data_IF_089875561627
#
_entry.id   IF_089875561627
#
_cell.length_a   1.000
_cell.length_b   1.000
_cell.length_c   1.000
_cell.angle_alpha   90.00
_cell.angle_beta   90.00
_cell.angle_gamma   90.00
#
_symmetry.space_group_name_H-M   'P 1'
#
loop_
_entity.id
_entity.type
_entity.pdbx_description
1 polymer ?
#
# COMPACT_ATOMS: atom_id res chain seq x y z
N UNK A 1 -22.18 16.50 24.49
CA UNK A 1 -21.90 15.17 25.01
C UNK A 1 -20.36 14.87 24.68
N UNK A 2 -19.63 14.56 25.70
CA UNK A 2 -18.42 14.06 26.09
C UNK A 2 -18.04 12.68 25.25
N UNK A 3 -17.99 12.61 24.02
CA UNK A 3 -17.69 11.79 23.15
C UNK A 3 -16.08 10.79 23.67
N UNK A 4 -16.89 9.51 24.21
CA UNK A 4 -16.05 8.66 24.44
C UNK A 4 -15.07 8.00 23.08
N UNK A 5 -13.48 7.98 22.87
CA UNK A 5 -13.35 7.51 21.66
C UNK A 5 -13.48 5.83 21.74
N UNK A 6 -13.91 5.26 22.44
CA UNK A 6 -14.10 3.93 22.25
C UNK A 6 -15.64 4.03 22.74
N UNK A 7 -16.32 3.17 21.40
CA UNK A 7 -18.35 3.06 21.39
C UNK A 7 -18.23 1.91 21.42
N UNK A 8 -18.85 1.00 21.94
CA UNK A 8 -18.56 -0.37 21.95
C UNK A 8 -20.03 -0.79 20.64
N UNK A 9 -20.20 0.26 20.56
CA UNK A 9 -21.56 -0.27 19.49
C UNK A 9 -21.19 -0.51 18.51
N UNK A 10 -20.32 0.85 18.06
CA UNK A 10 -19.66 0.90 16.52
C UNK A 10 -18.73 0.02 16.28
N UNK A 11 -17.77 -0.25 17.76
CA UNK A 11 -16.66 -1.53 17.15
C UNK A 11 -17.16 -2.67 16.74
N UNK A 12 -18.75 -3.06 17.37
CA UNK A 12 -19.39 -4.30 16.98
C UNK A 12 -19.55 -3.86 15.77
N UNK A 13 -20.20 -3.06 15.40
CA UNK A 13 -20.82 -3.31 13.96
C UNK A 13 -19.89 -2.91 12.93
N UNK A 14 -18.70 -2.44 12.84
CA UNK A 14 -17.54 -2.55 11.97
C UNK A 14 -16.77 -3.99 12.46
N UNK A 15 -16.82 -4.75 13.69
CA UNK A 15 -16.28 -5.78 13.31
C UNK A 15 -17.18 -7.00 12.60
N UNK A 16 -18.56 -6.86 13.29
CA UNK A 16 -19.42 -7.88 12.13
C UNK A 16 -19.69 -7.69 10.38
N UNK A 17 -19.51 -6.21 9.85
CA UNK A 17 -19.19 -6.08 8.65
C UNK A 17 -17.54 -6.52 8.18
N UNK A 18 -16.63 -6.41 8.78
CA UNK A 18 -15.47 -7.06 8.16
C UNK A 18 -14.54 -8.50 8.94
N UNK A 19 -15.67 -9.04 9.73
CA UNK A 19 -14.86 -10.09 10.40
C UNK A 19 -14.41 -11.37 9.16
N UNK A 20 -14.98 -11.09 8.33
CA UNK A 20 -14.60 -12.26 6.94
C UNK A 20 -13.08 -11.70 6.29
N UNK A 21 -13.02 -10.90 6.42
CA UNK A 21 -11.73 -10.16 5.60
C UNK A 21 -10.33 -10.48 6.81
N UNK A 22 -10.76 -10.18 8.29
CA UNK A 22 -10.02 -10.87 9.46
C UNK A 22 -9.32 -12.37 9.25
N UNK A 23 -10.70 -13.56 8.70
CA UNK A 23 -10.19 -14.71 8.84
C UNK A 23 -9.57 -14.66 7.45
N UNK A 24 -9.88 -13.63 6.16
CA UNK A 24 -8.94 -14.15 5.19
C UNK A 24 -7.83 -13.72 5.11
N UNK A 25 -7.36 -12.38 5.92
CA UNK A 25 -6.25 -12.23 6.39
C UNK A 25 -5.34 -13.41 7.01
N UNK A 26 -5.61 -13.94 7.53
CA UNK A 26 -4.97 -14.86 8.91
C UNK A 26 -4.69 -16.13 7.91
N UNK A 27 -5.73 -16.70 7.19
CA UNK A 27 -6.00 -18.44 6.37
C UNK A 27 -4.90 -17.48 5.13
N UNK A 28 -4.81 -16.36 4.59
CA UNK A 28 -3.65 -16.04 3.40
C UNK A 28 -2.18 -16.23 3.98
N UNK A 29 -2.22 -15.33 5.42
CA UNK A 29 -0.92 -15.08 6.06
C UNK A 29 -0.25 -16.65 6.39
N UNK A 30 -1.45 -17.65 6.81
CA UNK A 30 -0.79 -18.70 7.17
C UNK A 30 -0.41 -19.65 6.05
N UNK A 31 -0.95 -19.75 5.00
CA UNK A 31 -0.52 -20.02 3.42
C UNK A 31 0.81 -19.70 3.10
N UNK A 32 0.97 -18.26 3.59
CA UNK A 32 2.12 -17.44 3.38
C UNK A 32 3.41 -17.73 4.27
N UNK A 33 3.40 -18.35 5.46
CA UNK A 33 4.72 -18.66 5.74
C UNK A 33 4.54 -19.97 6.59
N UNK A 34 3.37 -20.06 7.83
CA UNK A 34 2.88 -20.55 8.46
C UNK A 34 3.05 -22.03 7.50
N UNK A 35 2.55 -22.51 6.66
CA UNK A 35 2.60 -23.49 6.20
C UNK A 35 3.36 -24.12 5.34
N UNK A 36 4.23 -23.28 4.56
CA UNK A 36 5.81 -23.52 3.91
C UNK A 36 6.88 -23.60 4.66
N UNK A 37 6.76 -23.25 6.07
CA UNK A 37 7.64 -23.69 6.88
C UNK A 37 7.47 -24.98 7.36
N UNK A 38 6.16 -25.34 7.65
CA UNK A 38 6.01 -26.75 8.32
C UNK A 38 5.90 -28.00 7.37
N UNK A 39 5.71 -27.65 5.98
CA UNK A 39 6.43 -28.26 4.72
C UNK A 39 7.55 -28.65 4.92
N UNK A 40 8.44 -27.59 4.94
CA UNK A 40 10.01 -27.62 4.72
C UNK A 40 10.55 -28.45 6.40
N UNK A 41 10.00 -28.50 7.12
CA UNK A 41 10.90 -28.73 8.38
C UNK A 41 9.68 -30.04 9.06
N UNK A 42 9.18 -30.32 8.57
CA UNK A 42 8.20 -31.56 9.48
C UNK A 42 7.75 -32.69 8.28
N UNK A 43 7.50 -31.64 7.28
CA UNK A 43 6.44 -32.86 6.40
C UNK A 43 7.79 -32.98 5.29
N UNK A 44 8.78 -32.78 5.15
CA UNK A 44 9.95 -33.10 4.27
C UNK A 44 10.49 -34.11 4.63
N UNK A 45 11.38 -35.11 3.29
CA UNK A 45 11.55 -36.43 3.69
C UNK A 45 13.45 -36.03 4.46
N UNK A 46 13.45 -37.24 5.24
CA UNK A 46 14.19 -37.26 6.33
C UNK A 46 15.62 -37.11 5.70
N UNK A 47 16.34 -37.43 4.22
CA UNK A 47 17.73 -37.16 3.48
C UNK A 47 17.44 -35.34 3.70
N UNK A 48 16.08 -34.35 3.27
CA UNK A 48 16.21 -33.06 2.80
C UNK A 48 16.20 -32.78 4.06
N UNK A 49 15.80 -33.04 5.20
CA UNK A 49 15.94 -32.81 6.84
C UNK A 49 16.97 -32.30 7.25
N UNK A 50 17.81 -33.73 6.97
CA UNK A 50 19.42 -33.93 7.24
C UNK A 50 20.38 -33.15 6.60
N UNK A 51 20.18 -32.56 4.83
CA UNK A 51 20.63 -31.99 4.68
C UNK A 51 20.46 -30.67 4.77
N UNK A 52 19.27 -29.93 5.10
CA UNK A 52 19.05 -28.49 5.57
C UNK A 52 19.30 -28.55 6.92
N UNK A 53 19.57 -29.49 7.95
CA UNK A 53 20.16 -29.43 9.33
C UNK A 53 21.35 -29.25 9.15
N UNK A 54 22.10 -30.01 8.63
CA UNK A 54 23.47 -29.56 7.86
C UNK A 54 24.34 -28.46 7.88
N UNK A 55 23.29 -27.99 6.88
CA UNK A 55 23.14 -26.58 6.04
C UNK A 55 23.29 -25.28 6.80
N UNK A 56 22.23 -25.78 7.82
CA UNK A 56 22.32 -24.74 9.20
C UNK A 56 23.34 -24.70 9.59
N UNK A 57 24.11 -25.92 10.68
CA UNK A 57 25.01 -26.45 11.51
C UNK A 57 26.41 -25.45 10.77
N UNK A 58 26.25 -25.49 9.38
CA UNK A 58 27.59 -24.64 8.80
C UNK A 58 27.29 -23.22 8.46
N UNK A 59 26.12 -23.11 8.09
CA UNK A 59 25.60 -21.27 7.96
C UNK A 59 24.82 -21.33 8.62
N UNK A 60 24.72 -20.65 10.08
CA UNK A 60 23.53 -20.52 10.82
C UNK A 60 23.05 -19.00 10.78
N UNK A 61 24.02 -18.25 10.15
CA UNK A 61 23.54 -16.97 9.95
C UNK A 61 22.83 -16.70 8.46
N UNK A 62 23.25 -17.44 7.79
CA UNK A 62 22.49 -17.13 6.36
C UNK A 62 21.25 -18.14 5.99
N UNK A 63 20.62 -18.82 7.10
CA UNK A 63 19.17 -19.58 7.20
C UNK A 63 18.29 -18.95 7.99
N UNK A 64 18.51 -18.20 9.35
CA UNK A 64 18.42 -17.14 9.46
C UNK A 64 17.68 -16.00 8.68
N UNK A 65 18.43 -15.61 7.97
CA UNK A 65 17.97 -14.17 6.48
C UNK A 65 16.99 -14.95 5.63
N UNK A 66 17.17 -16.23 5.41
CA UNK A 66 16.60 -16.98 4.52
C UNK A 66 15.11 -17.70 4.57
N UNK A 67 14.94 -17.85 6.14
CA UNK A 67 13.14 -17.84 7.07
C UNK A 67 13.20 -16.70 7.29
N UNK A 68 14.25 -15.27 7.30
CA UNK A 68 13.21 -14.08 7.68
C UNK A 68 12.94 -13.23 6.71
N UNK A 69 12.97 -14.09 5.14
CA UNK A 69 13.21 -13.52 3.61
C UNK A 69 11.48 -13.59 2.93
N UNK A 70 11.17 -14.98 3.82
CA UNK A 70 9.78 -15.19 3.54
C UNK A 70 8.85 -14.11 4.21
N UNK A 71 8.75 -13.58 5.23
CA UNK A 71 8.37 -12.61 6.30
C UNK A 71 8.29 -11.30 4.98
N UNK A 72 9.52 -10.85 5.00
CA UNK A 72 9.56 -9.52 4.12
C UNK A 72 8.88 -9.86 2.57
N UNK A 73 8.46 -11.01 2.28
CA UNK A 73 8.16 -11.00 0.81
C UNK A 73 6.89 -11.63 0.22
N UNK A 74 6.38 -12.40 0.74
CA UNK A 74 5.16 -13.10 0.49
C UNK A 74 4.16 -12.74 1.53
N UNK A 75 4.39 -12.94 2.45
CA UNK A 75 3.64 -12.57 3.61
C UNK A 75 3.43 -10.98 4.04
N UNK A 76 4.07 -10.53 3.75
CA UNK A 76 3.84 -8.78 3.86
C UNK A 76 3.34 -7.96 2.54
N UNK A 77 3.21 -8.72 1.50
CA UNK A 77 2.53 -8.30 0.26
C UNK A 77 1.01 -8.91 0.61
N UNK A 78 0.74 -9.92 1.01
CA UNK A 78 -0.64 -10.68 1.28
C UNK A 78 -1.04 -9.61 2.13
N UNK A 79 -0.63 -9.03 3.37
CA UNK A 79 -0.94 -8.30 4.53
C UNK A 79 -1.48 -6.87 4.09
N UNK A 80 -0.50 -6.39 3.14
CA UNK A 80 -0.85 -5.18 2.37
C UNK A 80 -1.61 -5.36 1.46
N UNK A 81 -1.76 -6.12 0.55
CA UNK A 81 -3.20 -6.09 -0.38
C UNK A 81 -4.14 -6.54 0.59
N UNK A 82 -4.26 -7.09 2.04
CA UNK A 82 -5.69 -7.79 2.88
C UNK A 82 -6.20 -6.32 3.51
N UNK A 83 -5.09 -5.86 3.95
CA UNK A 83 -4.84 -4.30 4.20
C UNK A 83 -5.63 -2.96 3.22
N UNK A 84 -5.24 -3.46 1.92
CA UNK A 84 -5.80 -2.49 1.36
C UNK A 84 -7.24 -2.93 0.67
N UNK A 85 -7.45 -3.79 0.53
CA UNK A 85 -8.96 -4.96 0.46
C UNK A 85 -9.91 -4.28 1.88
N UNK A 86 -9.56 -4.04 2.91
CA UNK A 86 -9.92 -3.89 4.58
C UNK A 86 -10.35 -2.64 4.11
N UNK A 87 -9.56 -1.89 3.70
CA UNK A 87 -9.96 0.02 3.59
C UNK A 87 -11.30 0.13 2.65
N UNK A 88 -10.97 -0.39 1.44
CA UNK A 88 -12.24 -0.66 0.62
C UNK A 88 -13.39 -0.97 0.87
N UNK A 89 -13.72 -2.18 1.68
CA UNK A 89 -14.61 -2.81 2.33
C UNK A 89 -15.26 -1.79 3.49
N UNK A 90 -14.48 -1.34 3.96
CA UNK A 90 -14.76 0.12 5.44
C UNK A 90 -15.22 0.95 4.82
N UNK A 91 -14.71 1.49 3.37
CA UNK A 91 -15.24 3.11 3.25
C UNK A 91 -15.85 2.61 2.00
N UNK A 92 -15.83 2.03 0.65
CA UNK A 92 -16.03 1.71 -0.35
C UNK A 92 -17.14 0.87 -0.21
N UNK A 93 -17.67 0.08 0.16
CA UNK A 93 -18.56 -0.77 0.96
C UNK A 93 -20.15 -0.03 0.86
N UNK A 94 -19.40 1.29 1.89
CA UNK A 94 -20.73 1.89 2.64
C UNK A 94 -21.24 2.80 1.53
N UNK A 95 -20.42 3.15 0.22
CA UNK A 95 -20.97 3.96 -0.69
C UNK A 95 -21.61 3.55 -1.29
N UNK A 96 -21.91 2.32 -1.89
CA UNK A 96 -23.01 1.27 -2.02
C UNK A 96 -24.26 1.25 -1.84
N UNK A 97 -25.55 1.15 -2.17
CA UNK A 97 -26.81 0.86 -1.65
C UNK A 97 -27.33 1.66 -0.81
N UNK A 98 -27.12 3.01 -0.49
CA UNK A 98 -27.84 3.90 0.29
C UNK A 98 -27.03 3.77 1.87
N UNK A 99 -26.17 2.96 1.91
CA UNK A 99 -25.75 2.38 3.30
C UNK A 99 -25.33 3.43 4.22
N UNK A 100 -24.54 4.38 3.38
CA UNK A 100 -23.60 5.62 3.52
C UNK A 100 -24.64 6.71 4.59
N UNK A 101 -25.35 6.78 4.16
CA UNK A 101 -26.53 7.52 4.85
C UNK A 101 -27.47 7.00 5.47
N UNK A 102 -27.49 5.81 6.06
CA UNK A 102 -28.10 5.39 7.12
C UNK A 102 -26.68 5.10 8.52
N UNK A 103 -25.51 4.88 7.81
CA UNK A 103 -24.30 4.99 8.98
C UNK A 103 -24.10 6.38 9.33
N UNK A 104 -24.19 7.68 8.58
CA UNK A 104 -24.45 9.42 9.18
C UNK A 104 -25.56 9.03 9.48
N UNK A 105 -26.54 9.13 9.78
CA UNK A 105 -27.58 8.75 10.50
C UNK A 105 -27.61 8.82 11.74
N UNK A 106 -26.67 7.50 12.46
CA UNK A 106 -26.37 7.76 13.29
C UNK A 106 -26.06 8.68 14.51
N UNK A 107 -26.14 8.54 15.66
CA UNK A 107 -25.57 9.68 16.79
C UNK A 107 -24.57 10.10 16.84
N UNK A 108 -23.48 9.93 16.04
CA UNK A 108 -22.09 9.68 16.31
C UNK A 108 -21.45 11.17 15.45
N UNK A 109 -20.21 11.89 15.62
CA UNK A 109 -19.99 12.67 14.64
C UNK A 109 -18.55 11.57 13.59
N UNK A 110 -18.95 12.04 12.53
CA UNK A 110 -17.86 11.20 11.45
C UNK A 110 -16.97 10.91 11.56
N UNK A 111 -16.17 11.87 12.38
CA UNK A 111 -14.39 11.68 12.42
C UNK A 111 -14.32 10.61 13.26
N UNK A 112 -14.98 10.27 14.10
CA UNK A 112 -15.16 9.17 15.23
C UNK A 112 -15.57 7.93 14.84
N UNK A 113 -16.65 8.03 13.43
CA UNK A 113 -16.46 6.53 12.36
C UNK A 113 -15.37 6.29 11.82
N UNK A 114 -14.92 7.34 11.24
CA UNK A 114 -13.31 7.40 10.59
C UNK A 114 -11.81 6.91 11.57
N UNK A 115 -12.13 6.95 12.54
CA UNK A 115 -11.50 6.93 13.48
C UNK A 115 -11.49 5.19 14.42
N UNK A 116 -12.70 5.21 14.06
CA UNK A 116 -13.29 3.48 14.69
C UNK A 116 -13.06 2.22 13.41
N UNK A 117 -13.23 2.96 11.97
CA UNK A 117 -12.75 1.71 11.43
C UNK A 117 -11.43 1.56 11.04
N UNK A 118 -10.27 2.77 11.07
CA UNK A 118 -9.20 2.85 11.64
C UNK A 118 -8.46 2.04 12.40
N UNK A 119 -8.89 1.90 13.87
CA UNK A 119 -8.61 1.35 14.92
C UNK A 119 -9.02 -0.46 14.70
N UNK A 120 -10.15 -0.47 14.26
CA UNK A 120 -10.58 -2.29 13.98
C UNK A 120 -9.61 -2.81 12.64
N UNK A 121 -9.21 -1.70 11.64
CA UNK A 121 -8.20 -2.52 10.82
C UNK A 121 -6.84 -2.37 11.22
N UNK A 122 -6.14 -1.95 12.41
CA UNK A 122 -5.58 -1.61 12.84
C UNK A 122 -4.87 -3.09 14.04
N UNK A 123 -5.88 -2.96 14.85
CA UNK A 123 -5.95 -3.90 15.56
C UNK A 123 -6.26 -5.38 14.78
N UNK A 124 -6.76 -5.56 13.36
CA UNK A 124 -6.91 -6.95 12.82
C UNK A 124 -5.25 -7.26 12.43
N UNK A 125 -4.85 -6.06 11.58
CA UNK A 125 -3.12 -6.49 11.05
C UNK A 125 -2.54 -6.67 12.14
N UNK A 126 -2.59 -6.15 13.35
CA UNK A 126 -1.71 -6.79 15.02
C UNK A 126 -1.80 -7.90 15.23
N UNK A 127 -3.37 -8.41 15.39
CA UNK A 127 -3.74 -9.40 15.47
C UNK A 127 -3.22 -10.70 14.82
N UNK A 128 -3.78 -10.44 13.39
CA UNK A 128 -3.36 -11.38 12.61
C UNK A 128 -1.68 -11.59 12.35
N UNK A 129 -0.40 -10.87 12.61
CA UNK A 129 0.74 -10.80 12.63
C UNK A 129 1.21 -11.65 14.21
N UNK A 130 0.58 -11.17 15.22
CA UNK A 130 0.76 -11.67 16.62
C UNK A 130 0.28 -13.15 16.09
N UNK A 131 -0.67 -14.09 16.12
CA UNK A 131 -1.45 -15.18 15.68
C UNK A 131 -0.01 -15.89 14.79
N UNK A 132 0.14 -15.45 13.55
CA UNK A 132 0.89 -16.53 12.97
C UNK A 132 2.55 -16.33 12.87
N UNK A 133 2.63 -14.93 13.57
CA UNK A 133 4.20 -14.79 14.08
C UNK A 133 4.53 -15.79 15.59
N UNK A 134 3.36 -16.44 16.27
CA UNK A 134 3.32 -17.07 17.13
C UNK A 134 3.31 -18.26 16.83
N UNK A 135 2.31 -18.84 15.71
CA UNK A 135 2.80 -20.24 15.62
C UNK A 135 3.70 -20.74 15.00
N UNK A 136 4.39 -20.00 13.78
CA UNK A 136 5.73 -19.60 12.72
C UNK A 136 6.50 -20.19 13.70
N UNK A 137 6.92 -18.88 15.06
CA UNK A 137 7.76 -19.28 15.91
C UNK A 137 7.63 -20.74 16.77
N UNK A 138 6.29 -20.98 17.25
CA UNK A 138 6.57 -22.31 17.60
C UNK A 138 6.57 -23.23 16.67
N UNK A 139 6.59 -23.60 15.14
CA UNK A 139 6.90 -24.57 14.59
C UNK A 139 8.57 -24.75 14.78
N UNK A 140 9.19 -23.49 14.09
CA UNK A 140 10.83 -23.64 14.32
C UNK A 140 11.28 -24.21 15.21
N UNK A 141 10.71 -23.58 16.76
CA UNK A 141 11.40 -23.93 18.19
C UNK A 141 11.00 -25.23 18.44
N UNK A 142 9.70 -25.83 18.02
CA UNK A 142 9.92 -27.49 17.81
C UNK A 142 10.39 -28.11 16.74
N UNK A 143 11.14 -27.71 16.05
CA UNK A 143 11.98 -28.04 15.19
C UNK A 143 13.40 -28.08 15.28
N UNK A 144 13.99 -29.50 15.12
CA UNK A 144 15.54 -29.93 15.22
C UNK A 144 16.24 -28.31 15.05
N UNK A 145 15.94 -27.38 14.19
CA UNK A 145 16.81 -25.94 13.62
C UNK A 145 16.32 -25.11 15.19
N UNK A 146 15.57 -25.43 15.79
CA UNK A 146 15.24 -24.56 16.75
C UNK A 146 16.25 -23.90 17.86
N UNK A 147 17.19 -23.83 17.72
CA UNK A 147 18.44 -24.14 18.69
C UNK A 147 18.82 -23.18 18.18
N UNK A 148 19.30 -22.78 16.88
CA UNK A 148 19.95 -22.13 15.69
C UNK A 148 19.43 -20.83 15.74
N UNK A 149 18.02 -20.62 15.94
CA UNK A 149 17.13 -19.79 15.58
C UNK A 149 17.27 -18.87 16.78
N UNK A 150 17.12 -17.44 16.17
CA UNK A 150 16.97 -16.57 17.47
C UNK A 150 15.64 -15.90 17.29
N UNK A 151 14.49 -16.14 18.47
CA UNK A 151 13.43 -15.00 18.68
C UNK A 151 13.13 -14.19 18.32
N UNK A 152 14.05 -13.06 18.93
CA UNK A 152 14.09 -11.44 19.23
C UNK A 152 14.19 -10.90 17.34
N UNK A 153 14.81 -11.68 16.23
CA UNK A 153 15.22 -11.32 14.66
C UNK A 153 13.51 -11.46 14.53
N UNK A 154 12.40 -12.54 14.76
CA UNK A 154 10.89 -12.36 14.47
C UNK A 154 10.08 -11.45 14.99
N UNK A 155 10.69 -11.26 16.06
CA UNK A 155 10.00 -10.04 16.68
C UNK A 155 10.28 -8.88 16.25
N UNK A 156 11.38 -8.40 16.06
CA UNK A 156 11.71 -7.06 15.16
C UNK A 156 10.76 -7.51 13.91
N UNK A 157 10.99 -8.47 13.26
CA UNK A 157 10.25 -8.80 11.85
C UNK A 157 9.20 -8.30 12.07
N UNK A 158 8.06 -8.99 12.56
CA UNK A 158 6.52 -8.66 13.22
C UNK A 158 6.39 -7.18 13.40
N UNK A 159 7.11 -6.58 14.16
CA UNK A 159 6.91 -5.07 13.83
C UNK A 159 7.08 -4.20 13.02
N UNK A 160 8.41 -4.83 12.06
CA UNK A 160 8.48 -3.89 10.84
C UNK A 160 6.86 -4.80 9.77
N UNK A 161 6.39 -5.53 9.62
CA UNK A 161 5.02 -6.11 8.76
C UNK A 161 3.91 -4.80 9.41
N UNK A 162 3.35 -5.12 10.95
CA UNK A 162 2.90 -4.32 11.18
C UNK A 162 2.73 -2.70 10.78
N UNK A 163 3.94 -2.08 10.83
CA UNK A 163 4.69 -0.99 10.49
C UNK A 163 4.14 -0.66 9.35
N UNK A 164 4.67 -1.31 8.30
CA UNK A 164 4.79 -1.29 6.68
C UNK A 164 3.00 -1.28 6.22
N UNK A 165 2.52 -2.27 6.99
CA UNK A 165 1.14 -2.91 6.81
C UNK A 165 0.10 -1.47 7.19
N UNK A 166 0.28 -0.98 8.37
CA UNK A 166 -0.67 -0.14 9.27
C UNK A 166 -0.21 1.22 8.24
N UNK A 167 1.05 1.94 7.59
CA UNK A 167 1.16 2.59 6.82
C UNK A 167 0.31 2.98 5.26
N UNK A 168 0.91 1.70 5.11
CA UNK A 168 -0.10 1.20 3.14
C UNK A 168 -1.42 1.55 3.73
N UNK A 169 -2.45 0.66 4.84
CA UNK A 169 -3.15 0.62 5.12
C UNK A 169 -4.05 2.25 5.79
N UNK A 170 -3.56 3.15 6.23
CA UNK A 170 -3.81 4.24 6.23
C UNK A 170 -3.56 5.14 4.88
N UNK A 171 -2.66 5.48 3.84
CA UNK A 171 -2.65 5.30 3.16
C UNK A 171 -3.99 5.28 2.12
N UNK A 172 -4.01 3.99 1.82
CA UNK A 172 -5.08 3.19 1.18
C UNK A 172 -6.67 4.15 1.85
N UNK A 173 -6.77 4.47 2.71
CA UNK A 173 -7.98 4.63 3.78
C UNK A 173 -7.96 6.39 3.75
N UNK A 174 -7.04 7.35 3.90
CA UNK A 174 -7.08 8.56 3.12
C UNK A 174 -7.48 8.78 1.43
N UNK A 175 -6.75 7.62 0.78
CA UNK A 175 -7.72 7.43 -0.58
C UNK A 175 -9.00 7.27 -0.18
N UNK A 176 -9.43 6.69 0.43
CA UNK A 176 -11.29 6.44 0.66
C UNK A 176 -11.79 7.75 1.11
N UNK A 177 -10.88 8.69 2.01
CA UNK A 177 -11.51 9.46 2.36
C UNK A 177 -12.81 10.84 1.01
N UNK A 178 -11.68 10.38 0.07
CA UNK A 178 -11.69 11.28 -0.79
C UNK A 178 -12.72 11.48 -2.54
N UNK A 179 -12.28 9.67 -2.74
CA UNK A 179 -12.98 8.96 -3.48
C UNK A 179 -14.62 9.14 -3.51
N UNK A 180 -15.13 8.90 -4.11
CA UNK A 180 -16.63 8.76 -4.20
C UNK A 180 -17.45 7.74 -4.43
N UNK A 181 -16.31 6.87 -4.91
CA UNK A 181 -16.83 5.08 -5.30
C UNK A 181 -15.76 4.17 -4.86
N UNK A 182 -16.15 3.10 -4.54
CA UNK A 182 -15.35 1.79 -4.14
C UNK A 182 -14.04 1.61 -5.09
N UNK A 183 -14.42 1.99 -6.27
CA UNK A 183 -13.79 1.61 -7.98
C UNK A 183 -13.07 2.70 -8.35
N UNK A 184 -13.18 3.76 -7.73
CA UNK A 184 -12.14 4.83 -7.80
C UNK A 184 -10.85 5.08 -6.64
N UNK A 185 -11.65 4.57 -5.68
CA UNK A 185 -10.56 4.44 -4.28
C UNK A 185 -9.32 3.20 -4.91
N UNK A 186 -10.05 2.09 -5.28
CA UNK A 186 -9.43 0.77 -5.86
C UNK A 186 -8.34 1.36 -6.65
N UNK A 187 -8.60 1.61 -7.90
CA UNK A 187 -7.92 2.31 -9.13
C UNK A 187 -6.94 3.46 -8.62
N UNK A 188 -6.94 4.50 -7.93
CA UNK A 188 -6.27 5.81 -7.34
C UNK A 188 -5.30 4.86 -6.31
N UNK A 189 -5.48 4.07 -5.66
CA UNK A 189 -4.76 3.41 -4.74
C UNK A 189 -3.65 2.34 -5.87
N UNK A 190 -3.89 1.95 -6.43
CA UNK A 190 -2.97 1.14 -7.52
C UNK A 190 -2.15 2.08 -8.30
N UNK A 191 -2.93 3.11 -9.29
CA UNK A 191 -2.27 4.09 -9.25
C UNK A 191 -0.84 4.85 -8.92
N UNK A 192 -1.31 4.95 -7.30
CA UNK A 192 -0.08 5.55 -6.46
C UNK A 192 1.14 4.56 -6.48
N UNK A 193 0.76 3.23 -6.47
CA UNK A 193 2.29 2.62 -6.09
C UNK A 193 3.17 2.89 -7.12
N UNK A 194 2.73 3.15 -8.28
CA UNK A 194 3.60 3.09 -9.58
C UNK A 194 3.88 4.82 -9.89
N UNK A 195 2.90 5.59 -9.62
CA UNK A 195 3.00 7.24 -9.73
C UNK A 195 4.24 7.89 -9.74
N UNK A 196 5.39 7.45 -8.47
CA UNK A 196 6.51 7.95 -8.07
C UNK A 196 7.75 7.52 -9.61
N UNK A 197 7.73 6.14 -9.13
CA UNK A 197 8.32 5.67 -10.43
C UNK A 197 8.40 6.33 -11.99
N UNK A 198 6.47 6.68 -11.99
CA UNK A 198 6.63 6.83 -13.43
C UNK A 198 7.12 8.09 -13.59
N UNK A 199 7.16 8.99 -12.86
CA UNK A 199 7.32 10.24 -12.99
C UNK A 199 8.68 10.61 -12.61
N UNK A 200 9.18 9.34 -12.14
CA UNK A 200 11.14 9.35 -12.03
C UNK A 200 11.72 9.44 -13.71
N UNK A 201 10.89 8.49 -14.07
CA UNK A 201 11.55 7.75 -15.55
C UNK A 201 10.98 9.10 -16.70
N UNK A 202 9.57 9.11 -16.50
CA UNK A 202 9.44 10.39 -17.20
C UNK A 202 10.01 11.74 -17.35
N UNK A 203 10.25 12.11 -16.06
CA UNK A 203 11.10 13.54 -16.18
C UNK A 203 12.53 13.70 -16.24
N UNK A 204 13.02 12.25 -16.24
CA UNK A 204 14.41 11.61 -16.63
C UNK A 204 14.49 12.19 -18.40
N UNK A 205 13.31 11.02 -18.58
CA UNK A 205 13.56 11.16 -20.43
C UNK A 205 13.15 12.76 -21.16
N UNK A 206 12.47 13.43 -20.54
CA UNK A 206 12.23 15.01 -20.19
C UNK A 206 13.65 15.68 -20.34
N UNK A 207 14.83 15.69 -19.06
CA UNK A 207 15.46 16.21 -19.24
C UNK A 207 16.83 15.59 -19.95
N UNK A 208 16.73 14.63 -20.54
CA UNK A 208 17.34 13.50 -21.83
C UNK A 208 17.41 14.62 -22.65
N UNK A 209 16.25 14.81 -23.08
CA UNK A 209 15.62 15.28 -24.54
C UNK A 209 15.78 17.12 -24.85
N UNK A 210 15.50 17.57 -23.91
CA UNK A 210 16.18 18.96 -24.01
C UNK A 210 17.72 19.22 -23.22
N UNK A 211 18.56 18.09 -23.19
CA UNK A 211 19.99 18.22 -23.10
C UNK A 211 20.45 18.75 -21.90
N UNK A 212 19.36 18.30 -21.30
CA UNK A 212 19.81 19.56 -19.52
C UNK A 212 20.59 18.31 -18.32
N UNK A 213 20.80 16.78 -18.81
CA UNK A 213 21.65 16.66 -18.24
C UNK A 213 22.53 14.92 -19.45
N UNK A 214 23.42 14.69 -19.36
CA UNK A 214 24.30 13.67 -19.86
C UNK A 214 23.05 12.44 -20.41
N UNK A 215 23.17 11.68 -21.01
CA UNK A 215 22.64 10.01 -21.39
C UNK A 215 22.49 9.25 -20.05
N UNK A 216 24.24 9.48 -19.67
CA UNK A 216 24.49 8.28 -18.68
C UNK A 216 23.84 8.63 -17.22
N UNK A 217 23.08 10.04 -16.99
CA UNK A 217 23.37 10.41 -16.08
C UNK A 217 21.30 10.13 -15.31
N UNK A 218 21.37 8.98 -14.66
CA UNK A 218 20.19 8.72 -14.11
C UNK A 218 19.85 9.59 -12.80
N UNK A 219 18.50 10.13 -13.12
CA UNK A 219 17.84 11.58 -11.85
C UNK A 219 18.56 10.47 -10.60
N UNK A 220 19.34 10.77 -9.70
CA UNK A 220 19.58 10.14 -8.45
C UNK A 220 18.25 10.65 -7.31
N UNK A 221 17.41 10.05 -7.42
CA UNK A 221 16.65 10.00 -6.13
C UNK A 221 16.86 9.38 -4.80
N UNK A 222 18.12 8.52 -5.18
CA UNK A 222 17.98 7.29 -4.25
C UNK A 222 18.84 7.90 -3.06
N UNK A 223 18.48 7.75 -2.14
CA UNK A 223 19.38 8.41 -0.84
C UNK A 223 18.86 9.75 -0.26
N UNK A 224 17.60 10.00 -0.87
CA UNK A 224 16.79 11.46 -1.19
C UNK A 224 15.52 11.40 -0.23
N UNK A 225 14.97 13.14 0.37
CA UNK A 225 13.95 12.47 0.86
C UNK A 225 12.73 12.43 -0.07
N UNK A 226 13.20 12.66 -1.30
CA UNK A 226 11.76 12.39 -2.48
C UNK A 226 11.47 11.00 -2.29
N UNK A 227 12.89 10.21 -1.86
CA UNK A 227 12.21 8.65 -2.09
C UNK A 227 11.26 7.78 -1.25
N UNK A 228 11.36 8.84 -0.34
CA UNK A 228 10.49 8.34 1.19
C UNK A 228 9.05 8.44 0.65
N UNK A 229 8.96 9.13 -0.42
CA UNK A 229 7.26 9.49 -0.45
C UNK A 229 7.11 8.33 -1.79
N UNK A 230 8.14 7.52 -2.45
CA UNK A 230 7.58 6.07 -2.75
C UNK A 230 7.17 5.07 -2.35
N UNK A 231 5.32 4.95 -1.98
CA UNK A 231 4.91 4.23 -1.11
C UNK A 231 5.32 2.82 -1.93
N UNK A 232 5.76 2.74 -3.16
CA UNK A 232 6.34 1.16 -4.04
C UNK A 232 7.57 0.85 -2.63
N UNK A 233 8.46 1.75 -2.41
CA UNK A 233 9.72 1.48 -1.79
C UNK A 233 8.88 1.43 -0.37
N UNK A 234 8.17 1.61 0.44
CA UNK A 234 7.79 1.32 1.95
C UNK A 234 7.70 -0.40 1.62
N UNK A 235 6.65 -0.73 0.88
CA UNK A 235 6.43 -2.09 0.72
C UNK A 235 7.53 -3.21 0.18
N UNK A 236 8.73 -2.69 -1.14
CA UNK A 236 9.45 -3.66 -1.65
C UNK A 236 10.78 -3.30 -1.21
N UNK A 237 10.87 -2.48 -0.19
CA UNK A 237 12.02 -2.41 0.02
C UNK A 237 13.23 -3.20 0.50
N UNK A 238 12.70 -4.68 0.83
CA UNK A 238 13.46 -6.13 1.48
C UNK A 238 13.90 -6.74 0.30
N UNK A 239 12.75 -6.85 -1.26
CA UNK A 239 13.12 -7.71 -1.97
C UNK A 239 14.53 -7.36 -2.63
N UNK A 240 14.83 -5.81 -2.55
CA UNK A 240 16.10 -5.43 -2.95
C UNK A 240 16.99 -5.58 -2.22
N UNK A 241 17.46 -6.61 -1.58
CA UNK A 241 19.10 -6.93 -1.07
C UNK A 241 19.97 -7.28 -2.38
N UNK A 242 18.97 -7.05 -3.59
CA UNK A 242 19.65 -7.48 -4.87
C UNK A 242 19.99 -5.04 -5.20
N UNK A 243 20.86 -4.92 -4.71
CA UNK A 243 21.03 -3.76 -5.48
C UNK A 243 21.76 -2.96 -4.20
N UNK A 244 23.07 -3.59 -3.01
CA UNK A 244 23.67 -2.72 -2.82
C UNK A 244 23.52 -1.69 -1.59
N UNK A 245 24.22 -1.72 -0.44
CA UNK A 245 24.45 -0.38 0.67
C UNK A 245 23.23 -0.38 2.10
N UNK A 246 23.82 -0.01 2.94
CA UNK A 246 23.26 -0.13 4.36
C UNK A 246 22.36 1.38 4.12
N UNK A 247 21.01 0.82 3.78
CA UNK A 247 19.81 2.02 4.04
C UNK A 247 19.37 0.97 5.06
N UNK A 248 19.43 2.28 6.37
CA UNK A 248 18.01 1.64 7.23
C UNK A 248 16.67 2.00 6.89
N UNK A 249 15.29 1.43 7.01
CA UNK A 249 14.37 1.73 6.72
C UNK A 249 13.96 2.98 7.36
N UNK A 250 13.31 3.70 6.63
CA UNK A 250 13.17 5.56 7.00
C UNK A 250 11.77 5.20 8.15
N UNK A 251 11.57 4.67 9.07
CA UNK A 251 10.55 4.75 9.87
C UNK A 251 10.22 5.81 10.16
N UNK A 252 10.75 6.53 10.48
CA UNK A 252 10.48 8.26 11.38
C UNK A 252 9.34 9.23 9.74
N UNK A 253 10.51 8.88 9.00
CA UNK A 253 9.68 9.81 7.70
C UNK A 253 7.82 8.69 7.49
N UNK A 254 7.92 7.76 7.31
CA UNK A 254 6.99 7.12 6.80
C UNK A 254 5.97 7.19 7.84
N UNK A 255 6.20 6.80 9.23
CA UNK A 255 5.46 7.49 10.52
C UNK A 255 4.71 8.62 10.04
N UNK A 256 5.77 9.95 10.14
CA UNK A 256 5.60 11.00 9.82
C UNK A 256 4.35 11.26 8.81
N UNK A 257 4.80 11.08 7.79
CA UNK A 257 3.53 10.85 6.66
C UNK A 257 2.15 10.53 7.02
N UNK A 258 2.60 8.84 7.14
CA UNK A 258 1.12 8.67 7.58
C UNK A 258 -0.11 8.76 9.19
N UNK A 259 0.84 9.75 10.14
CA UNK A 259 0.23 10.19 10.58
C UNK A 259 -0.53 11.57 9.79
N UNK A 260 0.32 12.20 9.21
CA UNK A 260 -0.46 13.55 8.31
C UNK A 260 -1.36 12.86 7.41
N UNK A 261 -1.36 11.86 6.99
CA UNK A 261 -2.42 11.16 6.00
C UNK A 261 -3.37 10.75 6.51
N UNK A 262 -3.48 10.62 7.95
CA UNK A 262 -4.36 9.67 8.90
C UNK A 262 -5.24 11.43 9.18
N UNK A 263 -4.59 12.02 9.47
CA UNK A 263 -5.20 13.34 10.27
C UNK A 263 -6.18 14.19 8.96
N UNK A 264 -5.22 14.13 7.78
CA UNK A 264 -6.23 14.66 6.59
C UNK A 264 -7.17 13.78 6.29
N UNK A 265 -6.84 12.62 6.42
CA UNK A 265 -8.54 11.35 6.27
C UNK A 265 -9.19 11.57 6.79
N UNK A 266 -9.12 11.86 8.30
CA UNK A 266 -10.16 12.33 8.84
C UNK A 266 -11.06 13.75 8.67
N UNK A 267 -10.16 14.78 8.62
CA UNK A 267 -10.82 16.33 7.79
C UNK A 267 -11.73 15.48 7.12
N UNK A 268 -11.46 15.18 6.01
CA UNK A 268 -11.99 14.89 4.45
C UNK A 268 -13.53 14.09 4.81
N UNK A 269 -12.55 13.05 5.68
CA UNK A 269 -13.84 12.36 5.55
C UNK A 269 -15.12 12.68 6.70
N UNK A 270 -14.87 13.61 7.91
CA UNK A 270 -15.68 14.95 8.72
C UNK A 270 -16.68 15.48 8.21
N UNK A 271 -15.51 16.15 6.60
CA UNK A 271 -16.43 17.19 5.76
C UNK A 271 -17.26 16.45 4.24
N UNK A 272 -17.15 15.11 4.34
CA UNK A 272 -18.09 14.50 3.33
C UNK A 272 -19.34 14.90 3.04
N UNK A 273 -19.38 15.69 1.80
CA UNK A 273 -21.16 15.81 1.31
C UNK A 273 -21.73 14.31 0.55
N UNK A 274 -22.83 14.05 0.96
CA UNK A 274 -23.52 12.59 1.15
C UNK A 274 -23.74 12.88 -0.76
N UNK A 275 -24.46 13.82 -1.01
CA UNK A 275 -24.90 14.24 -2.43
C UNK A 275 -24.14 13.88 -3.58
N UNK A 276 -22.07 13.72 -3.03
CA UNK A 276 -20.98 13.62 -4.13
C UNK A 276 -20.81 12.20 -4.20
N UNK A 277 -21.39 11.58 -3.48
CA UNK A 277 -21.33 9.91 -3.16
C UNK A 277 -21.67 9.50 -4.94
N UNK A 278 -20.80 8.76 -5.39
CA UNK A 278 -21.08 8.40 -6.96
C UNK A 278 -20.10 8.84 -7.90
N UNK A 279 -19.80 10.12 -7.66
CA UNK A 279 -18.68 10.80 -8.23
C UNK A 279 -18.08 10.50 -7.95
N UNK A 280 -16.76 10.60 -8.99
CA UNK A 280 -14.84 10.37 -8.98
C UNK A 280 -14.39 10.82 -8.08
N UNK A 281 -14.36 12.01 -7.78
CA UNK A 281 -13.75 12.66 -6.55
C UNK A 281 -14.92 13.54 -5.99
N UNK A 282 -15.09 13.77 -4.65
CA UNK A 282 -15.90 14.29 -3.76
C UNK A 282 -15.95 15.71 -3.45
N UNK A 283 -14.53 15.96 -3.35
CA UNK A 283 -14.14 17.25 -3.11
C UNK A 283 -14.01 18.22 -4.60
N UNK A 284 -14.23 19.68 -5.01
CA UNK A 284 -14.46 20.06 -6.15
C UNK A 284 -12.56 20.49 -6.34
N UNK A 285 -11.98 21.00 -5.32
CA UNK A 285 -10.77 21.04 -5.21
C UNK A 285 -9.43 20.12 -5.41
N UNK A 286 -10.12 18.78 -4.85
CA UNK A 286 -8.95 17.76 -4.95
C UNK A 286 -9.38 17.38 -6.55
N UNK A 287 -10.42 17.12 -6.95
CA UNK A 287 -10.87 17.00 -8.77
C UNK A 287 -10.10 17.97 -9.63
N UNK A 288 -9.98 19.25 -9.56
CA UNK A 288 -9.13 19.95 -10.30
C UNK A 288 -7.37 19.64 -9.83
N UNK A 289 -7.36 19.34 -8.85
CA UNK A 289 -5.91 18.58 -8.83
C UNK A 289 -5.70 17.35 -9.37
N UNK A 290 -6.65 16.59 -9.22
CA UNK A 290 -6.49 14.93 -9.80
C UNK A 290 -6.58 15.23 -11.76
N UNK A 291 -7.19 16.44 -12.22
CA UNK A 291 -6.94 16.79 -13.63
C UNK A 291 -6.02 17.32 -13.78
N UNK A 292 -5.22 18.10 -13.14
CA UNK A 292 -4.05 18.55 -13.34
C UNK A 292 -2.84 17.38 -13.27
N UNK A 293 -2.78 16.66 -11.98
CA UNK A 293 -1.95 15.91 -12.34
C UNK A 293 -1.89 14.76 -13.67
N UNK A 294 -3.23 14.30 -13.73
CA UNK A 294 -3.45 13.43 -14.66
C UNK A 294 -2.85 13.95 -15.82
N UNK A 295 -3.24 15.34 -16.54
CA UNK A 295 -2.79 15.94 -17.69
C UNK A 295 -1.53 16.33 -17.89
N UNK A 296 -0.71 16.39 -16.55
CA UNK A 296 0.55 16.77 -16.65
C UNK A 296 1.21 14.67 -16.73
N UNK A 297 0.62 14.09 -16.39
CA UNK A 297 1.22 12.49 -16.58
C UNK A 297 1.11 12.68 -18.46
N UNK A 298 -0.51 12.80 -18.52
CA UNK A 298 -0.36 12.90 -19.83
C UNK A 298 0.47 13.48 -21.39
N UNK A 299 0.50 14.70 -20.76
CA UNK A 299 1.88 15.25 -21.55
C UNK A 299 3.35 14.57 -21.39
N UNK A 300 3.71 14.08 -20.24
CA UNK A 300 5.07 13.27 -19.83
C UNK A 300 5.38 12.26 -20.91
N UNK A 301 4.26 11.35 -20.75
CA UNK A 301 3.63 10.22 -21.58
C UNK A 301 3.93 10.31 -22.76
N UNK A 302 2.86 11.31 -23.76
CA UNK A 302 2.64 11.52 -24.61
C UNK A 302 4.10 11.73 -25.50
N UNK A 303 4.60 13.33 -24.59
CA UNK A 303 5.78 13.81 -24.77
C UNK A 303 7.18 12.49 -25.59
N UNK A 304 7.12 11.61 -24.78
CA UNK A 304 8.10 10.28 -24.97
C UNK A 304 7.70 9.53 -26.07
N UNK A 305 6.43 9.75 -26.40
CA UNK A 305 5.94 8.64 -27.39
C UNK A 305 6.02 9.14 -28.70
N UNK A 306 5.68 10.55 -28.81
CA UNK A 306 6.27 11.33 -29.87
C UNK A 306 7.35 11.37 -30.13
N UNK A 307 8.63 11.77 -29.03
CA UNK A 307 9.34 11.61 -29.84
C UNK A 307 10.00 10.26 -29.63
N UNK A 308 9.72 9.36 -30.10
CA UNK A 308 9.42 7.20 -30.32
C UNK A 308 9.21 7.77 -31.71
N UNK A 309 7.79 7.88 -31.94
CA UNK A 309 7.01 7.91 -33.02
C UNK A 309 7.04 8.76 -34.01
N UNK A 310 6.82 9.88 -33.69
CA UNK A 310 6.65 11.01 -34.78
C UNK A 310 8.40 11.49 -35.32
N UNK A 311 9.32 12.11 -34.41
CA UNK A 311 10.15 12.37 -34.87
C UNK A 311 11.48 12.38 -33.53
N UNK A 312 12.68 11.47 -33.77
CA UNK A 312 13.40 11.40 -32.61
C UNK A 312 13.90 13.45 -32.56
N UNK A 313 13.92 13.47 -31.24
CA UNK A 313 14.42 14.87 -30.86
C UNK A 313 13.29 15.67 -30.05
N UNK A 314 13.77 16.89 -29.94
CA UNK A 314 13.11 18.18 -28.91
C UNK A 314 11.65 18.38 -30.01
N UNK A 315 11.10 18.70 -31.16
CA UNK A 315 9.97 18.67 -31.96
C UNK A 315 9.19 17.50 -31.76
N UNK A 316 9.97 16.50 -31.89
CA UNK A 316 8.31 14.89 -31.85
C UNK A 316 8.38 14.90 -30.42
N UNK A 317 9.08 15.34 -29.47
CA UNK A 317 8.60 15.53 -28.03
C UNK A 317 7.81 16.31 -27.47
N UNK A 318 7.96 17.62 -28.11
CA UNK A 318 6.96 18.79 -28.14
C UNK A 318 5.40 18.28 -28.28
N UNK A 319 5.64 18.32 -29.95
CA UNK A 319 3.88 18.01 -30.61
C UNK A 319 3.83 17.13 -29.92
N UNK A 320 4.34 15.44 -29.87
CA UNK A 320 3.85 14.48 -29.02
C UNK A 320 3.40 14.53 -27.75
N UNK A 321 4.08 15.95 -26.90
CA UNK A 321 3.07 16.23 -25.68
C UNK A 321 2.21 17.07 -25.86
N UNK A 322 2.06 17.39 -26.74
CA UNK A 322 0.78 18.73 -26.72
C UNK A 322 -0.63 17.58 -27.25
N UNK A 323 -0.14 16.95 -28.08
CA UNK A 323 -1.31 16.19 -28.34
C UNK A 323 -1.76 14.76 -27.51
N UNK A 324 -0.50 14.78 -26.69
CA UNK A 324 -0.84 13.95 -25.14
C UNK A 324 -1.66 14.32 -24.23
N UNK A 325 -1.55 15.98 -24.15
CA UNK A 325 -1.85 16.77 -22.95
C UNK A 325 -3.61 16.87 -23.64
N UNK A 326 -3.62 17.25 -24.69
CA UNK A 326 -4.99 17.30 -25.47
C UNK A 326 -6.09 16.44 -24.99
N UNK A 327 -5.08 15.12 -25.86
CA UNK A 327 -5.97 13.82 -25.30
C UNK A 327 -6.45 13.20 -24.12
N UNK A 328 -5.40 13.88 -23.04
CA UNK A 328 -5.43 13.52 -21.31
C UNK A 328 -6.40 14.29 -21.09
N UNK A 329 -6.65 15.58 -21.58
CA UNK A 329 -7.35 16.26 -20.67
C UNK A 329 -8.66 16.15 -21.09
N UNK A 330 -9.15 16.01 -22.57
CA UNK A 330 -10.45 14.92 -22.72
C UNK A 330 -10.95 13.96 -22.50
N UNK A 331 -10.05 12.90 -21.86
CA UNK A 331 -10.05 11.74 -21.46
C UNK A 331 -10.82 11.81 -20.13
N UNK A 332 -10.03 12.93 -19.51
CA UNK A 332 -10.07 13.02 -17.96
C UNK A 332 -11.33 13.82 -17.76
N UNK A 333 -11.54 15.10 -18.23
CA UNK A 333 -12.84 15.71 -18.35
C UNK A 333 -14.06 14.94 -18.57
N UNK A 334 -13.94 13.96 -19.40
CA UNK A 334 -15.41 13.21 -19.92
C UNK A 334 -15.61 11.91 -18.62
N UNK A 335 -14.47 11.50 -17.63
CA UNK A 335 -14.52 10.88 -17.07
C UNK A 335 -14.66 11.95 -15.65
N UNK A 336 -14.71 12.63 -15.04
CA UNK A 336 -14.96 13.08 -14.31
C UNK A 336 -16.73 13.56 -14.49
N UNK A 337 -16.91 13.73 -15.41
CA UNK A 337 -18.49 14.52 -15.55
C UNK A 337 -19.42 13.09 -15.60
N UNK A 338 -18.50 11.92 -15.49
CA UNK A 338 -19.51 10.45 -15.44
C UNK A 338 -19.74 9.97 -14.02
N UNK A 339 -21.51 10.08 -13.80
CA UNK A 339 -21.88 9.71 -12.56
C UNK A 339 -21.65 7.93 -12.49
N UNK A 340 -20.64 7.17 -11.62
CA UNK A 340 -21.15 5.77 -11.70
C UNK A 340 -22.30 5.52 -11.02
N UNK A 341 -23.10 5.31 -11.46
CA UNK A 341 -24.31 4.73 -10.95
C UNK A 341 -24.14 3.18 -10.42
N UNK A 342 -23.85 2.92 -9.06
CA UNK A 342 -23.70 1.59 -9.19
C UNK A 342 -25.21 1.01 -7.87
#
# INVERSE_FOLDING_TARGET
MKHRLFVKALWWKEYRHTRVLLWLMLLASFMSIVYPHMRMLWFSTSKEKDAFVRFIKRYPDDVAWDLLRDYGGAMLLCLVFGGFLLSIWQLGYERRNYASEQVFALPYPRWLQYITKWMVGCTYIVFVVAIILALDIAIIKLSEIGEYVNVGSFIIRGFHMVFVTVSTFTFSMFIGSFTGSWTMQASLSIISLFLFEFFKMMLQQLLFIFMITPSYTTLKTRGTVWENFNISNWVLHENGKILFENGSYPYTVVAAISIVLFIIGTLFYSRNRLENNGKLIIFPFIEKAFILCFVLCALLLGGSIGYDALSPGRTGYIVGAALGGAIGYLIIRTLTHMRVRL
#
